data_IF_232315746653
#
_entry.id   IF_232315746653
#
_cell.length_a   1.000
_cell.length_b   1.000
_cell.length_c   1.000
_cell.angle_alpha   90.00
_cell.angle_beta   90.00
_cell.angle_gamma   90.00
#
_symmetry.space_group_name_H-M   'P 1'
#
loop_
_entity.id
_entity.type
_entity.pdbx_description
1 polymer ?
#
# COMPACT_ATOMS: atom_id res chain seq x y z
N UNK A 1 -5.82 -5.17 28.35
CA UNK A 1 -4.86 -4.51 27.47
C UNK A 1 -5.01 -5.38 26.38
N UNK A 2 -4.83 -4.50 24.83
CA UNK A 2 -4.77 -5.53 23.83
C UNK A 2 -3.51 -5.54 22.95
N UNK A 3 -3.50 -6.53 23.13
CA UNK A 3 -1.98 -7.00 22.38
C UNK A 3 -1.89 -7.06 20.95
N UNK A 4 -1.55 -6.12 20.48
CA UNK A 4 -1.36 -6.04 18.92
C UNK A 4 -0.04 -6.99 18.21
N UNK A 5 -0.55 -7.61 17.15
CA UNK A 5 0.84 -8.14 17.12
C UNK A 5 0.69 -7.93 15.37
N UNK A 6 1.93 -7.80 14.75
CA UNK A 6 2.19 -7.69 13.70
C UNK A 6 3.18 -8.41 12.93
N UNK A 7 2.31 -8.73 11.57
CA UNK A 7 3.27 -9.96 10.65
C UNK A 7 3.35 -9.34 9.58
N UNK A 8 4.59 -9.60 9.04
CA UNK A 8 4.99 -9.31 7.79
C UNK A 8 5.05 -9.83 6.84
N UNK A 9 5.39 -9.24 5.33
CA UNK A 9 4.57 -9.57 4.03
C UNK A 9 5.24 -11.02 3.41
N UNK A 10 6.07 -11.90 3.92
CA UNK A 10 6.05 -12.86 3.77
C UNK A 10 7.57 -13.56 4.79
N UNK A 11 7.43 -14.52 5.46
CA UNK A 11 8.34 -15.84 6.06
C UNK A 11 7.92 -16.65 5.35
N UNK A 12 7.40 -16.99 4.58
CA UNK A 12 7.08 -18.53 4.17
C UNK A 12 7.88 -18.81 2.94
N UNK A 13 9.72 -18.54 2.84
CA UNK A 13 10.05 -19.66 2.25
C UNK A 13 10.93 -20.50 2.94
N UNK A 14 11.16 -20.33 4.49
CA UNK A 14 11.28 -21.51 4.98
C UNK A 14 10.45 -22.52 5.86
N UNK A 15 10.77 -23.51 4.81
CA UNK A 15 10.41 -25.03 5.21
C UNK A 15 8.40 -25.23 5.74
N UNK A 16 7.66 -24.97 5.19
CA UNK A 16 6.45 -26.15 4.98
C UNK A 16 6.42 -26.76 3.93
N UNK A 17 6.48 -27.71 3.63
CA UNK A 17 5.72 -28.71 2.62
C UNK A 17 4.67 -28.02 1.58
N UNK A 18 4.74 -27.69 0.27
CA UNK A 18 2.68 -27.54 0.43
C UNK A 18 2.38 -28.45 0.12
N UNK A 19 1.24 -28.71 0.76
CA UNK A 19 0.11 -30.09 0.75
C UNK A 19 -0.23 -30.10 -0.56
N UNK A 20 -0.44 -31.39 -1.35
CA UNK A 20 -0.44 -32.01 -2.47
C UNK A 20 -2.18 -31.18 -2.43
N UNK A 21 -2.30 -30.87 -3.79
CA UNK A 21 -3.64 -30.38 -4.59
C UNK A 21 -4.83 -31.52 -4.13
N UNK A 22 -6.49 -31.28 -3.28
CA UNK A 22 -6.70 -32.29 -3.59
C UNK A 22 -7.76 -31.90 -2.32
N UNK A 23 -8.44 -30.89 -2.12
CA UNK A 23 -9.51 -30.91 -0.70
C UNK A 23 -9.40 -29.18 -0.69
N UNK A 24 -10.70 -28.72 -0.35
CA UNK A 24 -10.76 -27.77 0.11
C UNK A 24 -10.64 -27.54 1.74
N UNK A 25 -9.22 -27.34 2.13
CA UNK A 25 -8.98 -26.87 3.57
C UNK A 25 -9.71 -26.13 4.21
N UNK A 26 -9.95 -26.24 5.53
CA UNK A 26 -11.12 -25.23 5.96
C UNK A 26 -10.05 -23.87 6.12
N UNK A 27 -10.53 -22.69 6.26
CA UNK A 27 -9.66 -21.65 6.20
C UNK A 27 -9.10 -21.39 7.72
N UNK A 28 -7.81 -21.43 7.95
CA UNK A 28 -7.55 -21.33 9.37
C UNK A 28 -8.27 -19.79 9.66
N UNK A 29 -8.55 -20.61 11.35
CA UNK A 29 -9.01 -19.26 12.19
C UNK A 29 -8.03 -18.91 13.37
N UNK A 30 -7.87 -17.52 13.16
CA UNK A 30 -7.22 -16.55 14.31
C UNK A 30 -8.18 -16.64 15.59
N UNK A 31 -7.58 -17.28 16.79
CA UNK A 31 -8.36 -17.07 18.05
C UNK A 31 -7.75 -16.23 19.55
N UNK A 32 -7.87 -15.99 19.58
CA UNK A 32 -7.32 -15.08 21.36
C UNK A 32 -8.25 -15.16 22.27
N UNK A 33 -7.63 -15.65 23.18
CA UNK A 33 -8.23 -16.10 24.37
C UNK A 33 -9.75 -16.94 24.00
N UNK A 34 -9.28 -17.62 23.44
CA UNK A 34 -10.98 -19.06 22.98
C UNK A 34 -11.77 -18.56 22.00
N UNK A 35 -11.19 -17.08 21.64
CA UNK A 35 -12.31 -15.94 21.08
C UNK A 35 -11.65 -15.78 19.77
N UNK A 36 -12.43 -16.50 18.31
CA UNK A 36 -12.12 -15.67 17.01
C UNK A 36 -12.30 -14.71 16.89
N UNK A 37 -11.00 -14.11 16.22
CA UNK A 37 -10.46 -12.71 15.76
C UNK A 37 -10.82 -12.56 14.52
N UNK A 38 -11.03 -11.53 14.01
CA UNK A 38 -11.03 -10.88 12.56
C UNK A 38 -9.53 -10.42 12.17
N UNK A 39 -8.64 -11.44 11.66
CA UNK A 39 -7.44 -10.62 11.01
C UNK A 39 -7.86 -9.86 9.70
N UNK A 40 -6.75 -8.56 9.96
CA UNK A 40 -7.00 -7.78 8.67
C UNK A 40 -5.53 -7.15 8.25
N UNK A 41 -4.74 -8.07 6.70
CA UNK A 41 -3.72 -7.58 6.42
C UNK A 41 -3.62 -5.91 6.04
N UNK A 42 -2.70 -5.00 6.45
CA UNK A 42 -2.82 -3.42 5.81
C UNK A 42 -1.92 -3.43 4.70
N UNK A 43 -1.13 -4.49 4.78
CA UNK A 43 0.04 -4.45 4.15
C UNK A 43 0.15 -5.31 2.76
N UNK A 44 -0.75 -5.38 2.04
CA UNK A 44 -1.29 -6.14 1.11
C UNK A 44 -0.43 -5.48 -0.50
N UNK A 45 0.38 -5.77 -1.09
CA UNK A 45 0.79 -5.37 -2.28
C UNK A 45 -0.06 -5.77 -3.74
N UNK A 46 -0.36 -5.39 -4.26
CA UNK A 46 -0.88 -5.65 -5.76
C UNK A 46 -0.14 -4.62 -7.12
N UNK A 47 -0.12 -5.01 -8.42
CA UNK A 47 0.06 -4.25 -9.34
C UNK A 47 -0.63 -4.30 -10.54
N UNK A 48 -0.83 -3.36 -11.37
CA UNK A 48 -2.39 -3.06 -12.04
C UNK A 48 -1.52 -2.76 -13.57
N UNK A 49 -0.82 -4.05 -14.68
CA UNK A 49 -0.20 -4.00 -15.32
C UNK A 49 -0.14 -2.97 -16.82
N UNK A 50 -1.60 -2.64 -16.67
CA UNK A 50 -1.93 -1.73 -17.74
C UNK A 50 -1.71 -0.02 -17.41
N UNK A 51 -1.48 -0.07 -16.11
CA UNK A 51 -1.30 1.51 -15.23
C UNK A 51 0.37 1.06 -15.51
N UNK A 52 0.92 0.26 -15.59
CA UNK A 52 2.56 -0.06 -15.56
C UNK A 52 2.75 0.13 -16.85
N UNK A 53 2.35 -0.24 -17.71
CA UNK A 53 2.33 -0.17 -19.51
C UNK A 53 2.68 1.41 -19.89
N UNK A 54 1.83 2.14 -19.38
CA UNK A 54 1.76 3.68 -19.38
C UNK A 54 3.36 4.39 -19.04
N UNK A 55 3.75 3.99 -18.01
CA UNK A 55 4.95 4.09 -17.29
C UNK A 55 6.57 3.57 -18.77
N UNK A 56 5.81 2.70 -19.20
CA UNK A 56 7.06 1.63 -20.54
C UNK A 56 8.04 0.92 -19.40
N UNK A 57 7.08 0.77 -18.49
CA UNK A 57 7.53 -0.26 -17.02
C UNK A 57 7.40 -1.57 -17.49
N UNK A 58 9.15 -2.73 -17.75
CA UNK A 58 8.59 -3.73 -17.61
C UNK A 58 7.39 -4.25 -16.59
N UNK A 59 6.55 -5.27 -16.80
CA UNK A 59 5.56 -6.02 -16.04
C UNK A 59 6.11 -6.31 -14.67
N UNK A 60 5.49 -6.04 -13.65
CA UNK A 60 5.71 -6.03 -12.30
C UNK A 60 6.22 -7.73 -12.51
N UNK A 61 7.17 -8.08 -10.77
CA UNK A 61 7.67 -9.03 -10.46
C UNK A 61 6.02 -10.11 -10.28
N UNK A 62 6.13 -11.55 -11.14
CA UNK A 62 4.65 -12.13 -11.20
C UNK A 62 3.58 -12.28 -9.86
N UNK A 63 4.73 -12.00 -8.81
CA UNK A 63 4.24 -12.11 -7.06
C UNK A 63 3.81 -11.04 -6.98
N UNK A 64 3.61 -9.70 -7.15
CA UNK A 64 2.64 -8.65 -7.13
C UNK A 64 1.18 -8.58 -7.77
N UNK A 65 1.00 -9.54 -9.33
CA UNK A 65 -0.36 -9.22 -9.63
C UNK A 65 -1.15 -10.30 -8.81
N UNK A 66 -2.56 -9.98 -8.55
CA UNK A 66 -3.20 -10.19 -8.28
C UNK A 66 -3.15 -12.29 -8.60
N UNK A 67 -3.40 -13.14 -8.03
CA UNK A 67 -3.11 -14.67 -8.52
C UNK A 67 -4.49 -15.36 -7.90
N UNK A 68 -5.08 -15.94 -8.94
CA UNK A 68 -5.99 -16.86 -8.29
C UNK A 68 -5.59 -17.74 -7.13
N UNK A 69 -4.41 -18.09 -6.51
CA UNK A 69 -3.81 -18.44 -5.56
C UNK A 69 -3.81 -17.62 -3.87
N UNK A 70 -4.11 -16.37 -4.49
CA UNK A 70 -4.04 -15.43 -2.98
C UNK A 70 -5.13 -15.38 -1.91
N UNK A 71 -6.21 -16.37 -2.57
CA UNK A 71 -7.27 -16.30 -1.36
C UNK A 71 -6.79 -17.27 -0.85
N UNK A 72 -6.44 -18.41 -1.15
CA UNK A 72 -5.94 -19.96 -1.01
C UNK A 72 -4.66 -19.87 0.64
N UNK A 73 -4.05 -18.39 0.01
CA UNK A 73 -2.82 -18.32 1.04
C UNK A 73 -3.48 -17.32 2.01
N UNK A 74 -3.98 -16.48 2.21
CA UNK A 74 -5.10 -15.42 2.98
C UNK A 74 -5.77 -16.50 3.99
N UNK A 75 -6.37 -17.78 3.13
CA UNK A 75 -7.46 -18.79 3.49
C UNK A 75 -6.51 -19.60 4.71
N UNK A 76 -5.16 -20.27 4.13
CA UNK A 76 -3.86 -20.43 4.73
C UNK A 76 -3.27 -20.12 6.17
N UNK A 77 -2.91 -18.90 5.60
CA UNK A 77 -2.34 -17.52 7.09
C UNK A 77 -3.59 -17.34 8.33
N UNK A 78 -5.00 -17.67 7.84
CA UNK A 78 -5.86 -16.67 8.77
C UNK A 78 -6.56 -15.69 8.66
N UNK A 79 -6.11 -14.86 7.51
CA UNK A 79 -6.39 -13.51 6.94
C UNK A 79 -7.63 -13.38 6.26
N UNK A 80 -8.35 -12.54 7.25
CA UNK A 80 -9.99 -12.24 6.23
C UNK A 80 -10.03 -11.47 5.20
N UNK A 81 -8.89 -10.31 5.29
CA UNK A 81 -9.45 -9.17 5.06
C UNK A 81 -8.06 -8.79 4.22
N UNK A 82 -7.23 -8.41 3.29
CA UNK A 82 -5.80 -7.77 2.65
C UNK A 82 -6.97 -6.42 2.62
N UNK A 83 -6.25 -5.43 2.76
CA UNK A 83 -6.31 -3.94 2.27
C UNK A 83 -4.86 -3.74 1.25
N UNK A 84 -5.50 -3.80 -0.10
CA UNK A 84 -4.51 -3.65 -1.20
C UNK A 84 -4.09 -2.41 -1.86
N UNK A 85 -2.46 -2.03 -1.83
CA UNK A 85 -1.80 -1.31 -2.32
C UNK A 85 -1.18 -1.10 -3.33
N UNK A 86 -0.57 -0.32 -4.01
CA UNK A 86 0.39 0.06 -4.75
C UNK A 86 1.16 1.04 -4.18
N UNK A 87 2.74 0.29 -4.31
CA UNK A 87 3.33 1.32 -4.10
C UNK A 87 3.98 2.35 -5.72
N UNK A 88 4.19 4.03 -4.88
CA UNK A 88 4.61 4.88 -6.19
C UNK A 88 5.53 4.25 -7.03
N UNK A 89 5.33 4.47 -8.17
CA UNK A 89 6.46 4.32 -9.07
C UNK A 89 6.33 5.26 -10.55
N UNK A 90 5.45 6.39 -10.18
CA UNK A 90 5.09 7.15 -11.24
C UNK A 90 5.44 8.64 -10.86
N UNK A 91 6.07 9.28 -9.97
CA UNK A 91 6.29 10.48 -9.19
C UNK A 91 7.10 11.33 -10.03
N UNK A 92 7.45 11.00 -10.88
CA UNK A 92 8.25 11.36 -12.19
C UNK A 92 7.33 11.75 -13.54
N UNK A 93 6.29 11.26 -13.11
CA UNK A 93 5.02 11.20 -14.43
C UNK A 93 4.53 12.90 -14.40
N UNK A 94 4.51 13.57 -15.96
CA UNK A 94 3.82 14.34 -16.18
C UNK A 94 2.32 14.21 -15.85
N UNK A 95 1.55 15.19 -15.60
CA UNK A 95 -0.02 16.07 -15.30
C UNK A 95 -0.27 14.55 -15.46
N UNK A 96 -0.71 14.50 -17.27
CA UNK A 96 -1.93 14.37 -17.94
C UNK A 96 -1.73 12.55 -17.80
N UNK A 97 -0.04 12.28 -18.05
CA UNK A 97 -0.25 10.78 -17.87
C UNK A 97 -0.65 10.43 -16.32
N UNK A 98 -0.17 11.18 -15.50
CA UNK A 98 -0.04 10.70 -14.30
C UNK A 98 -2.15 10.55 -13.44
N UNK A 99 -2.66 11.29 -14.12
CA UNK A 99 -4.08 10.97 -14.69
C UNK A 99 -4.50 9.97 -14.71
N UNK A 100 -4.26 9.37 -16.04
CA UNK A 100 -4.75 8.29 -16.93
C UNK A 100 -4.29 7.38 -15.71
N UNK A 101 -2.98 6.90 -15.13
CA UNK A 101 -2.41 5.87 -14.78
C UNK A 101 -3.14 5.85 -13.64
N UNK A 102 -3.26 7.02 -12.42
CA UNK A 102 -4.15 6.65 -11.44
C UNK A 102 -5.39 6.32 -11.73
N UNK A 103 -6.05 6.86 -12.71
CA UNK A 103 -7.86 6.66 -12.64
C UNK A 103 -7.26 4.67 -13.21
N UNK A 104 -7.03 4.45 -14.04
CA UNK A 104 -6.79 2.39 -14.29
C UNK A 104 -6.28 1.73 -13.26
N UNK A 105 -5.58 2.54 -12.45
CA UNK A 105 -5.17 1.79 -10.65
C UNK A 105 -6.25 1.82 -9.79
N UNK A 106 -7.15 2.72 -9.43
CA UNK A 106 -8.09 2.84 -8.92
C UNK A 106 -9.01 2.14 -9.54
N UNK A 107 -9.35 2.52 -10.32
CA UNK A 107 -10.70 1.37 -11.16
C UNK A 107 -10.43 -0.14 -11.25
N UNK A 108 -8.80 -0.41 -11.53
CA UNK A 108 -9.07 -2.20 -11.43
C UNK A 108 -8.70 -2.39 -9.74
N UNK A 109 -8.75 -0.99 -8.84
CA UNK A 109 -8.44 -1.96 -7.55
C UNK A 109 -9.96 -2.00 -6.64
N UNK A 110 -10.84 -1.11 -7.79
CA UNK A 110 -12.14 -0.86 -7.06
C UNK A 110 -12.67 -2.40 -8.08
N UNK A 111 -12.73 -2.73 -9.38
CA UNK A 111 -13.42 -4.10 -9.52
C UNK A 111 -12.38 -5.33 -8.57
N UNK A 112 -11.13 -5.01 -8.55
CA UNK A 112 -10.61 -6.36 -7.41
C UNK A 112 -11.50 -6.80 -6.16
N UNK A 113 -12.03 -5.36 -5.45
CA UNK A 113 -12.65 -5.23 -3.98
C UNK A 113 -13.92 -6.08 -4.65
N UNK A 114 -14.64 -5.27 -5.70
CA UNK A 114 -16.21 -5.83 -6.58
C UNK A 114 -15.96 -7.36 -6.50
N UNK A 115 -15.12 -7.79 -6.99
CA UNK A 115 -14.94 -9.35 -7.18
C UNK A 115 -15.15 -10.19 -5.91
N UNK A 116 -14.33 -8.85 -4.79
CA UNK A 116 -13.96 -9.71 -3.88
C UNK A 116 -14.53 -9.25 -2.22
N UNK A 117 -15.50 -9.13 -1.80
CA UNK A 117 -16.20 -7.93 -1.00
C UNK A 117 -15.84 -7.71 0.14
N UNK A 118 -16.05 -9.31 0.40
CA UNK A 118 -15.58 -10.12 1.76
C UNK A 118 -14.21 -10.50 2.64
N UNK A 119 -13.45 -10.07 1.41
CA UNK A 119 -11.76 -10.45 1.29
C UNK A 119 -10.85 -9.23 1.10
N UNK A 120 -11.36 -8.55 0.35
CA UNK A 120 -10.67 -7.35 -0.70
C UNK A 120 -11.18 -6.36 0.17
N UNK A 121 -10.01 -5.24 0.72
CA UNK A 121 -10.47 -4.13 0.32
C UNK A 121 -9.07 -3.08 -0.18
N UNK A 122 -9.24 -1.96 -0.59
CA UNK A 122 -8.13 -1.29 -1.45
C UNK A 122 -8.01 0.30 -1.10
N UNK A 123 -6.37 0.76 -0.61
CA UNK A 123 -6.24 2.22 -0.71
C UNK A 123 -6.41 2.99 -2.25
N UNK A 124 -6.38 3.46 -2.31
CA UNK A 124 -6.64 4.69 -3.76
C UNK A 124 -4.62 5.05 -3.45
N UNK A 125 -4.43 5.04 -4.66
CA UNK A 125 -3.60 5.68 -5.30
C UNK A 125 -3.39 7.35 -5.78
N UNK A 126 -2.55 8.07 -5.56
CA UNK A 126 -2.68 9.44 -5.83
C UNK A 126 -1.77 9.82 -6.52
N UNK A 127 -1.60 11.34 -7.42
CA UNK A 127 -0.47 11.98 -7.94
C UNK A 127 0.24 13.01 -7.19
N UNK A 128 0.58 12.52 -6.03
CA UNK A 128 1.34 13.79 -5.17
C UNK A 128 2.40 14.58 -5.56
N UNK A 129 2.78 14.40 -6.84
CA UNK A 129 3.75 15.43 -7.43
C UNK A 129 2.96 16.37 -8.20
N UNK A 130 1.60 15.96 -7.94
CA UNK A 130 0.86 17.64 -9.00
C UNK A 130 -0.56 17.31 -7.74
N UNK A 131 -0.57 18.09 -6.37
CA UNK A 131 -0.99 17.98 -5.35
C UNK A 131 -2.40 18.49 -5.15
N UNK A 132 -3.13 19.43 -6.48
CA UNK A 132 -3.98 19.42 -6.73
C UNK A 132 -4.85 18.55 -7.35
N UNK A 133 -4.26 17.76 -8.13
CA UNK A 133 -4.59 16.40 -8.83
C UNK A 133 -4.71 15.38 -8.22
N UNK A 134 -3.87 15.24 -7.09
CA UNK A 134 -3.81 14.16 -5.81
C UNK A 134 -5.35 14.01 -5.26
N UNK A 135 -5.65 15.76 -4.70
CA UNK A 135 -6.27 15.49 -4.29
C UNK A 135 -8.14 15.03 -4.46
N UNK A 136 -8.01 15.69 -6.02
CA UNK A 136 -9.09 15.65 -6.83
C UNK A 136 -9.05 13.71 -7.18
N UNK A 137 -7.98 13.37 -7.07
CA UNK A 137 -8.56 12.04 -7.18
C UNK A 137 -8.17 11.24 -5.78
N UNK A 138 -8.14 11.67 -4.81
CA UNK A 138 -8.33 10.69 -3.58
C UNK A 138 -10.26 10.99 -3.61
N UNK A 139 -10.65 12.29 -3.66
CA UNK A 139 -12.08 11.88 -3.41
C UNK A 139 -12.72 11.44 -4.82
N UNK A 140 -12.35 11.19 -5.43
CA UNK A 140 -12.67 10.00 -6.91
C UNK A 140 -12.73 8.96 -6.47
N UNK A 141 -11.68 8.54 -5.93
CA UNK A 141 -11.44 7.00 -5.66
C UNK A 141 -12.63 6.86 -4.03
N UNK A 142 -12.51 7.51 -2.92
CA UNK A 142 -13.00 7.49 -2.15
C UNK A 142 -14.71 7.94 -2.12
N UNK A 143 -15.36 8.79 -2.93
CA UNK A 143 -16.74 8.72 -3.06
C UNK A 143 -17.07 7.98 -4.14
N UNK A 144 -16.71 7.75 -5.46
CA UNK A 144 -17.34 7.21 -6.82
C UNK A 144 -16.29 5.53 -6.54
N UNK A 145 -15.20 5.39 -6.21
CA UNK A 145 -15.00 3.93 -6.41
C UNK A 145 -14.69 3.48 -4.85
N UNK A 146 -15.48 3.91 -3.90
CA UNK A 146 -15.78 2.95 -2.79
C UNK A 146 -14.25 2.21 -1.73
N UNK A 147 -13.14 3.57 -2.17
CA UNK A 147 -11.83 3.11 -1.79
C UNK A 147 -11.84 3.27 -0.07
N UNK A 148 -11.03 2.92 0.10
CA UNK A 148 -11.15 2.98 2.26
C UNK A 148 -9.80 3.48 2.38
N UNK A 149 -9.29 4.06 1.78
CA UNK A 149 -8.26 5.08 2.04
C UNK A 149 -7.21 5.22 1.12
N UNK A 150 -5.80 5.76 0.94
CA UNK A 150 -5.13 6.08 0.64
C UNK A 150 -3.25 5.82 1.17
N UNK A 151 -2.50 5.37 -0.12
CA UNK A 151 -1.74 4.94 -0.13
C UNK A 151 -0.72 5.83 -0.64
N UNK A 152 0.42 6.62 -0.31
CA UNK A 152 1.00 7.77 -0.26
C UNK A 152 2.99 6.99 0.10
N UNK A 153 3.92 7.55 -1.20
CA UNK A 153 5.21 7.22 -0.28
C UNK A 153 5.63 8.26 0.68
N UNK A 154 6.60 7.96 1.25
CA UNK A 154 7.07 8.84 2.24
C UNK A 154 7.73 10.09 2.26
N UNK A 155 7.95 10.32 0.41
CA UNK A 155 8.52 11.58 -0.02
C UNK A 155 8.11 11.46 -1.45
N UNK A 156 8.55 12.53 -2.35
CA UNK A 156 7.70 13.28 -3.57
C UNK A 156 9.30 13.54 -4.06
N UNK A 157 9.90 12.43 -5.00
CA UNK A 157 11.01 13.67 -6.02
C UNK A 157 11.92 13.95 -4.75
N UNK A 158 11.92 13.59 -3.69
CA UNK A 158 13.30 14.42 -3.12
C UNK A 158 12.58 15.12 -1.74
N UNK A 159 10.96 16.02 -2.42
CA UNK A 159 10.39 16.77 -1.62
C UNK A 159 9.84 16.02 0.01
N UNK A 160 9.72 16.56 0.65
CA UNK A 160 8.93 16.24 2.08
C UNK A 160 7.89 16.50 2.47
N UNK A 161 6.77 15.30 2.46
CA UNK A 161 5.33 15.27 2.84
C UNK A 161 4.59 16.57 3.73
N UNK A 162 5.74 17.25 4.39
CA UNK A 162 5.68 18.67 5.16
C UNK A 162 5.72 20.10 4.54
N UNK A 163 6.20 19.83 3.16
CA UNK A 163 6.23 21.00 2.61
C UNK A 163 4.68 21.34 1.91
N UNK A 164 4.36 22.65 2.56
CA UNK A 164 3.37 23.62 1.95
C UNK A 164 2.19 23.43 0.98
N UNK A 165 2.94 22.99 -0.50
CA UNK A 165 2.57 22.21 -1.47
C UNK A 165 1.70 21.55 -1.82
N UNK A 166 1.96 20.34 -0.68
CA UNK A 166 1.37 19.33 -0.32
C UNK A 166 -0.38 19.43 0.66
N UNK A 167 -0.46 20.54 1.37
CA UNK A 167 -1.55 21.07 1.94
C UNK A 167 -2.65 20.82 1.70
N UNK A 168 -2.93 21.15 -0.26
CA UNK A 168 -4.43 20.79 -0.86
C UNK A 168 -4.40 19.26 -0.80
N UNK A 169 -3.60 17.91 -0.51
CA UNK A 169 -3.47 16.57 -0.67
C UNK A 169 -4.32 16.65 0.76
N UNK A 170 -3.78 16.95 1.87
CA UNK A 170 -3.57 16.95 3.13
C UNK A 170 -5.11 17.32 3.91
N UNK A 171 -5.49 18.81 3.09
CA UNK A 171 -6.85 19.28 3.60
C UNK A 171 -7.99 18.32 2.92
N UNK A 172 -8.09 18.10 1.93
CA UNK A 172 -8.63 16.91 1.36
C UNK A 172 -8.65 15.65 2.02
N UNK A 173 -7.47 14.72 2.74
CA UNK A 173 -7.67 13.52 3.24
C UNK A 173 -8.05 14.05 4.59
N UNK A 174 -7.83 15.04 5.26
CA UNK A 174 -8.72 15.71 6.76
C UNK A 174 -10.34 15.36 6.56
N UNK A 175 -10.83 16.69 5.32
CA UNK A 175 -11.93 16.77 4.60
C UNK A 175 -12.79 15.41 4.55
N UNK A 176 -12.46 14.04 4.01
CA UNK A 176 -13.05 12.93 3.71
C UNK A 176 -12.64 12.20 5.13
N UNK A 177 -11.94 12.40 6.07
CA UNK A 177 -11.72 11.57 7.62
C UNK A 177 -10.98 9.68 6.64
N UNK A 178 -10.16 10.34 5.63
CA UNK A 178 -9.35 8.84 5.20
C UNK A 178 -8.09 8.51 6.12
N UNK A 179 -7.76 7.13 6.22
CA UNK A 179 -6.68 6.76 6.67
C UNK A 179 -5.95 6.89 5.10
N UNK A 180 -4.24 7.80 5.61
CA UNK A 180 -3.42 7.66 4.98
C UNK A 180 -2.16 7.14 5.29
N UNK A 181 -1.61 5.63 4.48
CA UNK A 181 -1.00 4.66 4.92
C UNK A 181 0.40 4.79 4.42
N UNK A 182 1.51 5.30 4.83
CA UNK A 182 2.56 5.65 4.20
C UNK A 182 3.76 4.12 3.85
N UNK A 183 3.95 4.31 2.63
CA UNK A 183 4.88 2.96 2.37
C UNK A 183 6.33 3.58 2.27
N UNK A 184 7.34 3.21 2.18
CA UNK A 184 8.59 3.28 1.96
C UNK A 184 9.22 3.58 0.55
N UNK A 185 10.06 4.23 0.13
CA UNK A 185 10.93 4.50 -1.00
C UNK A 185 12.03 4.11 -1.23
N UNK A 186 13.20 3.91 -0.11
CA UNK A 186 14.27 3.79 0.55
C UNK A 186 14.70 5.45 0.46
N UNK A 187 16.28 5.07 1.26
CA UNK A 187 16.76 6.37 1.16
C UNK A 187 18.38 6.19 -0.01
N UNK A 188 17.91 7.13 -1.09
CA UNK A 188 19.02 6.80 -2.33
C UNK A 188 20.32 7.90 -1.64
N UNK A 189 20.62 8.98 -0.67
CA UNK A 189 21.81 9.17 -0.37
C UNK A 189 22.27 7.91 0.37
N UNK A 190 21.71 7.12 1.12
CA UNK A 190 22.30 5.86 1.85
C UNK A 190 22.75 4.75 0.88
N UNK A 191 22.46 4.45 -0.02
CA UNK A 191 22.55 3.42 -1.27
C UNK A 191 23.83 2.74 -1.06
N UNK A 192 24.73 3.59 -1.24
CA UNK A 192 25.88 2.81 -0.89
C UNK A 192 26.89 2.34 0.44
N UNK A 193 25.75 2.56 1.69
CA UNK A 193 26.15 2.16 2.94
C UNK A 193 24.80 0.87 3.45
N UNK A 194 23.78 0.58 2.39
CA UNK A 194 23.07 -0.29 2.59
C UNK A 194 23.31 -1.35 1.42
N UNK A 195 24.12 -1.27 0.80
CA UNK A 195 24.91 -2.85 -0.10
C UNK A 195 25.38 -3.92 0.74
N UNK A 196 24.85 -4.80 0.69
CA UNK A 196 25.85 -6.69 1.20
C UNK A 196 24.88 -7.04 2.02
N UNK A 197 25.23 -8.16 2.63
CA UNK A 197 24.02 -9.20 2.53
C UNK A 197 22.70 -8.88 3.79
N UNK A 198 21.90 -9.45 3.78
CA UNK A 198 20.61 -8.67 5.11
C UNK A 198 19.77 -8.21 4.62
N UNK A 199 19.63 -7.65 3.05
CA UNK A 199 18.58 -6.70 2.67
C UNK A 199 18.23 -5.74 3.37
N UNK A 200 20.06 -5.01 3.44
CA UNK A 200 19.97 -3.90 4.84
C UNK A 200 19.09 -2.58 3.94
N UNK A 201 18.72 -2.90 2.33
CA UNK A 201 18.05 -1.89 2.07
C UNK A 201 16.21 -1.63 2.67
N UNK A 202 16.06 -2.72 2.89
CA UNK A 202 14.61 -3.21 3.64
C UNK A 202 15.20 -3.33 5.17
N UNK A 203 15.77 -4.04 5.62
CA UNK A 203 16.14 -4.00 7.42
C UNK A 203 16.25 -2.08 7.75
N UNK A 204 17.20 -1.55 7.44
CA UNK A 204 17.46 -0.62 7.60
C UNK A 204 16.86 0.81 6.78
N UNK A 205 16.72 0.73 5.42
CA UNK A 205 16.80 2.15 5.21
C UNK A 205 15.56 2.32 4.75
N UNK A 206 14.60 1.05 4.35
CA UNK A 206 13.03 1.45 4.53
C UNK A 206 12.64 1.79 5.79
N UNK A 207 12.75 1.55 7.10
CA UNK A 207 12.32 2.31 8.73
C UNK A 207 12.94 3.54 8.50
N UNK A 208 14.10 3.56 8.43
CA UNK A 208 14.84 5.14 8.26
C UNK A 208 13.82 5.70 7.53
N UNK A 209 13.31 5.82 6.10
CA UNK A 209 12.58 6.68 5.32
C UNK A 209 11.50 6.98 5.86
N UNK A 210 10.74 6.44 6.48
CA UNK A 210 9.35 6.38 7.20
C UNK A 210 9.54 6.96 8.38
N UNK A 211 10.72 6.87 8.89
CA UNK A 211 11.14 7.48 10.52
C UNK A 211 11.33 9.28 9.94
N UNK A 212 12.16 9.75 9.19
CA UNK A 212 12.49 10.92 8.55
C UNK A 212 10.87 11.46 8.18
N UNK A 213 10.28 10.55 6.97
CA UNK A 213 8.69 11.10 6.91
C UNK A 213 7.78 11.64 7.76
N UNK A 214 7.73 10.80 8.90
CA UNK A 214 6.94 11.09 9.92
C UNK A 214 7.31 12.19 11.27
N UNK A 215 8.47 12.11 11.39
CA UNK A 215 9.16 13.55 11.77
C UNK A 215 9.08 14.34 11.02
N UNK A 216 9.18 14.66 9.86
CA UNK A 216 8.84 16.02 9.46
C UNK A 216 7.61 16.46 9.52
N UNK A 217 6.53 15.15 9.24
CA UNK A 217 4.87 15.49 9.36
C UNK A 217 4.54 16.46 11.22
N UNK A 218 5.21 15.71 11.87
CA UNK A 218 5.32 15.88 13.27
C UNK A 218 5.86 17.68 13.48
N UNK A 219 7.32 17.45 13.41
CA UNK A 219 7.92 18.76 13.63
C UNK A 219 7.49 19.57 12.72
N UNK A 220 6.98 19.94 12.00
CA UNK A 220 6.72 21.07 11.04
C UNK A 220 5.53 20.93 11.02
N UNK A 221 4.23 20.71 11.57
CA UNK A 221 2.72 20.51 12.45
C UNK A 221 1.78 20.28 11.36
N UNK A 222 2.53 19.74 10.33
CA UNK A 222 1.13 18.79 9.26
C UNK A 222 0.02 18.32 9.75
N UNK A 223 0.24 17.46 10.67
CA UNK A 223 -0.40 16.69 11.86
C UNK A 223 -1.58 17.61 12.74
N UNK A 224 -1.05 18.58 13.27
CA UNK A 224 -1.59 19.34 13.89
C UNK A 224 -2.52 20.34 13.05
N UNK A 225 -2.15 20.53 11.71
CA UNK A 225 -2.91 21.56 10.80
C UNK A 225 -4.37 20.88 10.08
N UNK A 226 -4.30 19.72 9.90
CA UNK A 226 -4.99 18.50 9.19
C UNK A 226 -5.23 16.84 9.95
#
# INVERSE_FOLDING_TARGET
MADIVFVGCSITDAAEPLSPAGGTAPRRQVVLGGRRVKTVDVHAHCAVPEAMALMGGRVSPEALLIQPERLRQMDAQGIDVEALSINPYWYTAERELARQLIAIQNEKLAELCAAQPDRLVAFATVALQHPDLAAERLEDGIKRLGLCGVSIGGSVNGEELSDPRFHPFWAKAEELGVLVFLHPQGVPDLEKRLQGNGLLTNVIGNPLETTIALSHLIFEGTLDRF
#
